data_IF_571446474852
#
_entry.id   IF_571446474852
#
_cell.length_a   1.000
_cell.length_b   1.000
_cell.length_c   1.000
_cell.angle_alpha   90.00
_cell.angle_beta   90.00
_cell.angle_gamma   90.00
#
_symmetry.space_group_name_H-M   'P 1'
#
loop_
_entity.id
_entity.type
_entity.pdbx_description
1 polymer ?
#
# COMPACT_ATOMS: atom_id res chain seq x y z
N UNK A 1 -2.08 -23.43 -20.82
CA UNK A 1 -2.33 -22.32 -19.89
C UNK A 1 -2.23 -22.19 -18.66
N UNK A 2 -2.55 -23.07 -18.01
CA UNK A 2 -2.71 -22.96 -16.52
C UNK A 2 -0.93 -22.59 -16.17
N UNK A 3 0.23 -22.96 -16.47
CA UNK A 3 1.34 -22.51 -15.85
C UNK A 3 1.13 -20.90 -16.19
N UNK A 4 0.57 -20.25 -17.21
CA UNK A 4 0.96 -18.54 -17.67
C UNK A 4 -0.29 -18.11 -16.22
N UNK A 5 -0.93 -18.69 -15.86
CA UNK A 5 -2.12 -18.21 -15.27
C UNK A 5 -1.70 -18.19 -13.76
N UNK A 6 -0.98 -19.10 -13.49
CA UNK A 6 0.07 -19.74 -11.94
C UNK A 6 1.11 -18.80 -11.96
N UNK A 7 1.66 -18.39 -13.43
CA UNK A 7 2.58 -17.19 -13.19
C UNK A 7 2.28 -15.72 -12.82
N UNK A 8 0.93 -15.77 -13.64
CA UNK A 8 0.20 -14.54 -13.48
C UNK A 8 -0.15 -14.58 -11.95
N UNK A 9 -0.50 -15.26 -11.41
CA UNK A 9 -1.37 -14.90 -9.74
C UNK A 9 0.06 -14.68 -8.96
N UNK A 10 1.07 -15.43 -9.30
CA UNK A 10 2.30 -15.67 -8.78
C UNK A 10 2.43 -13.78 -8.16
N UNK A 11 2.54 -13.43 -9.76
CA UNK A 11 3.19 -11.60 -9.98
C UNK A 11 2.34 -10.94 -9.53
N UNK A 12 0.93 -11.35 -9.70
CA UNK A 12 0.14 -10.11 -8.82
C UNK A 12 0.18 -10.26 -7.29
N UNK A 13 0.52 -11.31 -6.66
CA UNK A 13 0.61 -11.36 -5.36
C UNK A 13 2.20 -11.02 -5.10
N UNK A 14 3.19 -10.94 -5.61
CA UNK A 14 4.71 -10.65 -5.56
C UNK A 14 4.25 -8.93 -5.53
N UNK A 15 3.56 -8.09 -6.15
CA UNK A 15 3.28 -7.08 -6.03
C UNK A 15 2.55 -6.38 -4.91
N UNK A 16 1.63 -7.17 -4.99
CA UNK A 16 1.07 -6.52 -3.95
C UNK A 16 1.44 -6.77 -2.40
N UNK A 17 1.62 -7.99 -2.37
CA UNK A 17 3.12 -8.13 -1.19
C UNK A 17 4.59 -6.92 -1.02
N UNK A 18 4.89 -6.94 -2.04
CA UNK A 18 6.00 -5.84 -2.28
C UNK A 18 5.23 -4.10 -2.07
N UNK A 19 3.90 -3.82 -2.68
CA UNK A 19 3.27 -2.82 -1.88
C UNK A 19 3.02 -2.55 -0.86
N UNK A 20 2.76 -3.69 0.15
CA UNK A 20 2.22 -3.65 1.64
C UNK A 20 3.52 -3.35 2.29
N UNK A 21 4.82 -4.29 2.27
CA UNK A 21 6.36 -3.86 2.49
C UNK A 21 6.57 -2.27 2.42
N UNK A 22 6.34 -1.65 1.00
CA UNK A 22 6.52 -0.31 1.04
C UNK A 22 5.59 0.77 2.03
N UNK A 23 4.48 0.39 1.34
CA UNK A 23 3.65 1.45 2.55
C UNK A 23 3.98 1.34 4.24
N UNK A 24 4.48 0.11 4.62
CA UNK A 24 5.10 -0.34 5.98
C UNK A 24 6.31 0.60 6.59
N UNK A 25 7.20 0.72 5.44
CA UNK A 25 8.35 1.92 5.12
C UNK A 25 7.88 3.45 5.06
N UNK A 26 7.20 3.42 4.35
CA UNK A 26 6.59 5.15 4.06
C UNK A 26 5.77 5.73 5.56
N UNK A 27 4.97 4.88 6.02
CA UNK A 27 4.32 5.18 7.68
C UNK A 27 5.42 5.26 8.40
N UNK A 28 6.05 4.44 8.46
CA UNK A 28 7.28 4.27 9.58
C UNK A 28 7.99 5.54 9.04
N UNK A 29 8.39 5.50 8.12
CA UNK A 29 9.74 7.01 8.19
C UNK A 29 8.70 8.59 8.46
N UNK A 30 7.04 8.63 7.85
CA UNK A 30 6.70 9.72 8.07
C UNK A 30 6.23 9.79 9.36
N UNK A 31 5.75 8.59 10.43
CA UNK A 31 5.40 8.69 11.64
C UNK A 31 6.66 9.66 12.41
N UNK A 32 8.22 9.39 11.96
CA UNK A 32 9.24 9.53 12.42
C UNK A 32 9.10 11.20 13.04
N UNK A 33 9.05 12.02 12.20
CA UNK A 33 8.96 13.39 12.76
C UNK A 33 8.28 13.69 13.34
N UNK A 34 6.61 13.07 13.55
CA UNK A 34 5.86 13.31 14.30
C UNK A 34 5.62 13.39 15.82
N UNK A 35 6.64 11.72 16.04
CA UNK A 35 6.82 11.36 16.96
C UNK A 35 7.50 12.22 17.74
N UNK A 36 8.76 13.01 17.35
CA UNK A 36 9.45 13.87 17.86
C UNK A 36 8.78 15.09 18.57
N UNK A 37 7.52 15.63 17.68
CA UNK A 37 6.89 16.62 17.59
C UNK A 37 5.96 16.25 18.93
N UNK A 38 5.53 15.19 19.28
CA UNK A 38 4.65 14.57 20.14
C UNK A 38 5.05 15.02 21.54
N UNK A 39 6.68 14.96 21.47
CA UNK A 39 7.88 15.21 22.98
C UNK A 39 7.53 16.36 22.97
N UNK A 40 7.40 17.53 22.80
CA UNK A 40 6.68 18.80 23.21
C UNK A 40 5.29 18.85 23.70
N UNK A 41 5.17 18.99 24.77
CA UNK A 41 3.69 18.53 25.10
C UNK A 41 2.30 19.63 24.41
N UNK A 42 2.85 20.94 24.17
CA UNK A 42 1.93 21.38 23.48
C UNK A 42 1.73 21.44 21.97
N UNK A 43 2.37 20.10 21.63
CA UNK A 43 2.11 19.85 20.12
C UNK A 43 1.81 18.53 19.83
N UNK A 44 1.46 17.55 21.20
CA UNK A 44 0.96 16.31 21.44
C UNK A 44 -0.06 15.97 20.69
N UNK A 45 -1.17 16.63 20.92
CA UNK A 45 -2.42 16.28 19.99
C UNK A 45 -2.30 16.91 19.05
N UNK A 46 -1.65 17.79 18.04
CA UNK A 46 -1.38 18.21 16.80
C UNK A 46 -0.42 16.40 15.95
N UNK A 47 0.62 16.83 16.83
CA UNK A 47 1.52 15.59 16.47
C UNK A 47 0.50 14.36 16.42
N UNK A 48 -0.48 13.84 17.16
CA UNK A 48 -1.43 12.45 16.91
C UNK A 48 -2.01 12.41 15.92
N UNK A 49 -2.52 13.63 15.72
CA UNK A 49 -3.78 13.59 14.61
C UNK A 49 -3.07 14.26 13.59
N UNK A 50 -1.77 14.27 13.11
CA UNK A 50 -1.10 14.24 12.08
C UNK A 50 -0.64 12.92 12.06
N UNK A 51 -0.40 12.40 12.84
CA UNK A 51 -0.03 10.94 12.09
C UNK A 51 -0.87 10.08 11.69
N UNK A 52 -2.23 10.16 12.12
CA UNK A 52 -3.70 9.74 11.81
C UNK A 52 -3.92 10.01 10.16
N UNK A 53 -3.74 11.28 10.19
CA UNK A 53 -4.14 11.82 8.46
C UNK A 53 -2.82 11.52 7.69
N UNK A 54 -1.34 10.95 8.24
CA UNK A 54 -0.62 10.72 7.10
C UNK A 54 -1.18 9.58 6.95
N UNK A 55 -1.15 8.28 8.15
CA UNK A 55 -1.23 6.68 7.52
C UNK A 55 -2.52 6.80 7.12
N UNK A 56 -3.74 7.17 7.09
CA UNK A 56 -4.86 7.04 6.54
C UNK A 56 -4.49 7.84 4.58
N UNK A 57 -3.26 9.13 4.79
CA UNK A 57 -3.30 9.81 3.17
C UNK A 57 -2.17 8.29 2.40
N UNK A 58 -1.54 7.83 3.16
CA UNK A 58 -0.47 6.84 2.56
C UNK A 58 -1.08 5.72 2.24
N UNK A 59 -1.74 5.13 3.06
CA UNK A 59 -3.00 3.85 2.76
C UNK A 59 -3.60 4.27 1.90
N UNK A 60 -4.04 5.62 1.68
CA UNK A 60 -5.45 5.92 0.18
C UNK A 60 -4.41 5.08 -1.10
N UNK A 61 -3.24 6.28 -0.72
CA UNK A 61 -2.35 5.77 -2.09
C UNK A 61 -1.92 4.21 -2.43
N UNK A 62 -1.65 3.74 -1.32
CA UNK A 62 -1.40 2.27 -1.98
C UNK A 62 -2.42 1.25 -1.89
N UNK A 63 -3.94 1.83 -1.61
CA UNK A 63 -5.06 1.05 -2.18
C UNK A 63 -5.17 1.06 -3.55
N UNK A 64 -5.25 2.33 -4.22
CA UNK A 64 -4.98 2.88 -4.97
C UNK A 64 -3.75 1.92 -5.97
N UNK A 65 -2.38 1.54 -5.62
CA UNK A 65 -1.49 0.71 -6.09
C UNK A 65 -2.65 -0.68 -6.42
N UNK A 66 -2.82 -1.04 -5.07
CA UNK A 66 -3.89 -2.84 -5.40
C UNK A 66 -4.49 -2.67 -6.17
N UNK A 67 -6.11 -1.06 -5.91
CA UNK A 67 -6.83 -1.53 -6.68
C UNK A 67 -6.12 -1.88 -8.57
N UNK A 68 -4.78 -0.97 -8.63
CA UNK A 68 -4.31 -1.00 -10.53
C UNK A 68 -3.63 -2.56 -10.39
N UNK A 69 -3.09 -3.09 -9.43
CA UNK A 69 -2.78 -4.15 -9.53
C UNK A 69 -3.94 -5.43 -9.68
N UNK A 70 -4.73 -5.04 -8.99
CA UNK A 70 -5.62 -6.28 -9.14
C UNK A 70 -6.55 -5.97 -10.77
N UNK A 71 -6.37 -4.76 -11.25
CA UNK A 71 -7.21 -4.49 -12.05
C UNK A 71 -6.66 -4.99 -13.65
N UNK A 72 -5.16 -4.96 -13.24
CA UNK A 72 -3.97 -5.21 -14.46
C UNK A 72 -4.62 -6.74 -14.34
N UNK A 73 -4.64 -7.61 -12.96
CA UNK A 73 -4.67 -8.83 -13.20
C UNK A 73 -5.75 -9.40 -13.59
N UNK A 74 -7.16 -9.15 -13.88
CA UNK A 74 -8.61 -9.37 -14.30
C UNK A 74 -8.13 -9.28 -15.60
N UNK A 75 -7.98 -7.78 -16.26
CA UNK A 75 -7.16 -7.97 -17.83
C UNK A 75 -6.35 -8.84 -18.41
N UNK A 76 -5.36 -9.31 -17.74
CA UNK A 76 -4.32 -10.35 -17.54
C UNK A 76 -5.01 -11.84 -18.29
N UNK A 77 -6.10 -11.85 -17.02
CA UNK A 77 -6.85 -12.94 -16.76
C UNK A 77 -7.62 -13.78 -17.91
N UNK A 78 -8.83 -12.15 -18.58
CA UNK A 78 -9.27 -12.28 -19.64
C UNK A 78 -8.60 -12.30 -20.90
N UNK A 79 -7.52 -11.55 -21.15
CA UNK A 79 -6.48 -11.87 -22.40
C UNK A 79 -6.06 -13.64 -22.54
N UNK A 80 -5.87 -14.28 -21.23
CA UNK A 80 -5.19 -15.82 -21.03
C UNK A 80 -6.62 -16.59 -21.41
N UNK A 81 -7.77 -16.00 -21.68
CA UNK A 81 -8.79 -16.88 -22.38
C UNK A 81 -10.02 -17.34 -21.16
N UNK A 82 -9.70 -16.67 -19.92
CA UNK A 82 -10.32 -16.74 -18.78
C UNK A 82 -11.75 -16.00 -18.65
N UNK A 83 -13.23 -16.14 -18.64
CA UNK A 83 -14.12 -16.20 -18.68
C UNK A 83 -13.77 -15.38 -16.62
#
# INVERSE_FOLDING_TARGET
MDKLTDLQGMVREAIDKGATNVEEVHKALAKMPLDFLAKIGPLENLANQGKALQDQSIGSVYESIRLVNQKAGELASQMLGKK
#
